data_IF_652423090900
#
_entry.id   IF_652423090900
#
_cell.length_a   1.000
_cell.length_b   1.000
_cell.length_c   1.000
_cell.angle_alpha   90.00
_cell.angle_beta   90.00
_cell.angle_gamma   90.00
#
_symmetry.space_group_name_H-M   'P 1'
#
loop_
_entity.id
_entity.type
_entity.pdbx_description
1 polymer ?
#
# COMPACT_ATOMS: atom_id res chain seq x y z
N UNK A 1 -10.21 -10.59 15.33
CA UNK A 1 -11.21 -9.79 15.56
C UNK A 1 -12.59 -10.15 14.84
N UNK A 2 -12.51 -11.05 13.57
CA UNK A 2 -14.05 -11.86 13.15
C UNK A 2 -14.86 -12.87 14.86
N UNK A 3 -13.77 -13.76 15.13
CA UNK A 3 -14.43 -14.82 16.11
C UNK A 3 -15.06 -13.57 17.42
N UNK A 4 -14.49 -12.51 18.30
CA UNK A 4 -14.71 -11.73 18.92
C UNK A 4 -16.22 -10.71 18.54
N UNK A 5 -16.45 -10.40 17.66
CA UNK A 5 -17.36 -10.02 16.89
C UNK A 5 -18.16 -11.00 16.44
N UNK A 6 -17.97 -11.83 16.04
CA UNK A 6 -19.24 -12.97 16.08
C UNK A 6 -19.76 -13.77 17.63
N UNK A 7 -18.71 -13.50 18.98
CA UNK A 7 -19.27 -14.19 19.70
C UNK A 7 -20.33 -13.39 20.58
N UNK A 8 -19.86 -11.93 20.25
CA UNK A 8 -20.60 -10.72 20.62
C UNK A 8 -21.93 -10.52 20.45
N UNK A 9 -22.41 -10.84 18.69
CA UNK A 9 -23.30 -11.37 18.07
C UNK A 9 -24.30 -12.41 18.47
N UNK A 10 -23.57 -13.26 19.23
CA UNK A 10 -24.59 -14.66 19.38
C UNK A 10 -24.97 -14.56 20.37
N UNK A 11 -23.99 -13.78 21.51
CA UNK A 11 -24.59 -14.07 22.78
C UNK A 11 -26.14 -12.58 23.09
N UNK A 12 -25.04 -11.95 22.41
CA UNK A 12 -26.48 -10.34 22.77
C UNK A 12 -27.63 -10.70 22.39
N UNK A 13 -28.12 -11.61 21.76
CA UNK A 13 -29.54 -12.14 20.95
C UNK A 13 -30.34 -12.72 22.09
N UNK A 14 -29.41 -13.71 22.88
CA UNK A 14 -30.04 -14.81 23.91
C UNK A 14 -30.55 -13.68 25.02
N UNK A 15 -30.23 -12.14 25.32
CA UNK A 15 -31.07 -11.60 26.22
C UNK A 15 -32.38 -10.84 25.70
N UNK A 16 -32.90 -11.38 24.41
CA UNK A 16 -34.13 -10.88 23.93
C UNK A 16 -35.20 -12.23 23.87
N UNK A 17 -36.44 -11.70 24.52
CA UNK A 17 -37.12 -12.89 24.47
C UNK A 17 -37.75 -12.65 23.44
N UNK A 18 -38.11 -11.60 22.75
CA UNK A 18 -38.91 -11.27 21.25
C UNK A 18 -38.04 -11.86 19.91
N UNK A 19 -38.55 -13.15 19.41
CA UNK A 19 -37.66 -13.78 18.10
C UNK A 19 -37.31 -12.78 17.23
N UNK A 20 -38.96 -12.17 16.77
CA UNK A 20 -38.38 -11.08 15.35
C UNK A 20 -37.68 -9.90 16.11
N UNK A 21 -37.47 -9.73 17.06
CA UNK A 21 -36.27 -8.63 17.61
C UNK A 21 -35.05 -8.81 17.08
N UNK A 22 -34.70 -10.42 17.64
CA UNK A 22 -33.36 -11.37 17.99
C UNK A 22 -33.20 -11.21 16.05
N UNK A 23 -34.05 -11.58 15.61
CA UNK A 23 -33.86 -11.51 14.05
C UNK A 23 -33.31 -10.52 13.41
N UNK A 24 -34.05 -9.34 14.21
CA UNK A 24 -34.04 -7.61 13.22
C UNK A 24 -32.45 -7.29 13.62
N UNK A 25 -31.92 -7.81 15.07
CA UNK A 25 -30.69 -7.17 15.59
C UNK A 25 -29.58 -8.09 14.64
N UNK A 26 -29.76 -9.55 14.69
CA UNK A 26 -28.64 -9.94 13.88
C UNK A 26 -28.12 -9.66 12.27
N UNK A 27 -29.84 -9.58 11.77
CA UNK A 27 -30.04 -8.46 9.73
C UNK A 27 -29.35 -7.40 10.27
N UNK A 28 -29.60 -6.44 11.44
CA UNK A 28 -29.58 -4.80 11.01
C UNK A 28 -27.31 -4.68 11.09
N UNK A 29 -26.83 -5.78 12.54
CA UNK A 29 -25.47 -6.19 12.91
C UNK A 29 -24.97 -6.87 11.34
N UNK A 30 -25.38 -7.96 11.20
CA UNK A 30 -25.17 -8.48 9.64
C UNK A 30 -24.31 -7.66 8.73
N UNK A 31 -25.62 -6.79 8.24
CA UNK A 31 -25.55 -5.89 7.45
C UNK A 31 -24.62 -4.70 7.38
N UNK A 32 -24.21 -4.33 8.59
CA UNK A 32 -23.77 -3.04 9.07
C UNK A 32 -21.97 -3.52 9.04
N UNK A 33 -22.12 -4.75 9.47
CA UNK A 33 -20.43 -5.69 9.10
C UNK A 33 -20.02 -5.83 7.82
N UNK A 34 -20.98 -5.96 6.73
CA UNK A 34 -21.12 -6.64 5.12
C UNK A 34 -20.47 -4.76 5.05
N UNK A 35 -21.51 -4.08 5.36
CA UNK A 35 -21.07 -2.70 4.64
C UNK A 35 -19.60 -1.85 4.98
N UNK A 36 -19.23 -2.39 6.30
CA UNK A 36 -18.04 -2.00 6.77
C UNK A 36 -16.85 -2.17 6.23
N UNK A 37 -16.80 -3.77 6.04
CA UNK A 37 -15.84 -4.56 5.45
C UNK A 37 -15.70 -4.79 3.97
N UNK A 38 -17.05 -4.78 3.13
CA UNK A 38 -17.38 -4.02 1.67
C UNK A 38 -16.56 -3.15 1.22
N UNK A 39 -16.80 -1.53 2.27
CA UNK A 39 -16.20 -0.85 2.02
C UNK A 39 -14.66 -0.97 2.19
N UNK A 40 -14.22 -1.16 3.41
CA UNK A 40 -12.63 -1.34 3.43
C UNK A 40 -12.00 -1.92 2.26
N UNK A 41 -12.31 -3.36 2.41
CA UNK A 41 -11.59 -3.85 0.80
C UNK A 41 -11.68 -3.42 -0.59
N UNK A 42 -12.84 -2.43 -0.67
CA UNK A 42 -13.13 -1.85 -1.99
C UNK A 42 -12.41 -0.48 -1.74
N UNK A 43 -11.68 -0.12 -0.83
CA UNK A 43 -10.76 0.82 -0.84
C UNK A 43 -9.25 0.34 -0.87
N UNK A 44 -9.00 -0.91 -0.19
CA UNK A 44 -7.82 -1.70 -0.50
C UNK A 44 -7.45 -2.25 -2.38
N UNK A 45 -8.45 -2.64 -2.82
CA UNK A 45 -8.38 -2.46 -3.97
C UNK A 45 -8.30 -1.92 -4.97
N UNK A 46 -8.57 -0.35 -4.46
CA UNK A 46 -8.20 0.84 -5.08
C UNK A 46 -6.85 1.13 -5.29
N UNK A 47 -6.38 1.11 -3.74
CA UNK A 47 -5.10 1.49 -3.18
C UNK A 47 -3.91 0.41 -4.18
N UNK A 48 -4.72 -0.40 -4.17
CA UNK A 48 -3.56 -2.01 -5.11
C UNK A 48 -3.63 -1.39 -6.36
N UNK A 49 -4.82 -1.39 -7.14
CA UNK A 49 -5.05 -0.92 -8.85
C UNK A 49 -3.96 0.64 -9.04
N UNK A 50 -4.14 1.62 -7.86
CA UNK A 50 -3.57 2.47 -7.51
C UNK A 50 -1.65 2.44 -8.06
N UNK A 51 -1.31 1.56 -7.32
CA UNK A 51 0.17 0.94 -7.02
C UNK A 51 0.75 0.57 -7.89
N UNK A 52 -0.33 -0.61 -8.67
CA UNK A 52 0.03 -1.75 -10.01
C UNK A 52 0.32 -0.52 -11.00
N UNK A 53 -0.45 0.43 -11.56
CA UNK A 53 -0.42 1.69 -12.47
C UNK A 53 0.62 2.28 -12.04
N UNK A 54 0.46 3.36 -11.35
CA UNK A 54 1.17 5.04 -10.95
C UNK A 54 2.93 4.72 -10.58
N UNK A 55 2.80 2.87 -10.11
CA UNK A 55 4.43 2.91 -9.86
C UNK A 55 4.85 1.80 -10.46
N UNK A 56 3.96 0.92 -10.81
CA UNK A 56 4.63 -0.25 -12.00
C UNK A 56 5.99 -0.43 -12.85
N UNK A 57 6.12 1.37 -13.12
CA UNK A 57 7.63 1.25 -14.06
C UNK A 57 8.62 1.78 -13.26
N UNK A 58 8.38 1.91 -11.77
CA UNK A 58 9.47 2.20 -10.24
C UNK A 58 9.67 1.15 -9.91
N UNK A 59 8.96 0.12 -9.60
CA UNK A 59 9.16 -1.24 -9.35
C UNK A 59 9.39 -2.61 -10.32
N UNK A 60 9.34 -1.94 -11.42
CA UNK A 60 9.28 -2.43 -12.64
C UNK A 60 11.29 -2.89 -12.69
N UNK A 61 12.09 -1.53 -12.06
CA UNK A 61 13.31 -1.40 -12.21
C UNK A 61 13.92 -1.96 -11.06
N UNK A 62 13.37 -2.35 -10.04
CA UNK A 62 13.89 -2.72 -8.91
C UNK A 62 13.64 -4.64 -8.81
N UNK A 63 12.25 -5.36 -9.58
CA UNK A 63 11.76 -6.55 -8.99
C UNK A 63 11.95 -7.39 -10.37
N UNK A 64 12.40 -6.68 -11.41
CA UNK A 64 12.79 -7.70 -12.77
C UNK A 64 14.04 -7.73 -13.00
N UNK A 65 14.68 -9.13 -12.69
CA UNK A 65 15.41 -9.52 -13.16
C UNK A 65 16.08 -9.22 -14.02
N UNK A 66 17.27 -8.15 -14.65
CA UNK A 66 17.69 -7.79 -15.78
C UNK A 66 18.26 -8.98 -16.73
N UNK A 67 18.22 -9.34 -17.88
CA UNK A 67 19.28 -10.36 -19.09
C UNK A 67 20.33 -10.18 -18.23
N UNK A 68 21.06 -11.49 -18.10
CA UNK A 68 22.60 -11.68 -17.65
C UNK A 68 23.63 -10.56 -18.46
N UNK A 69 23.11 -10.45 -19.92
CA UNK A 69 23.91 -9.66 -20.49
C UNK A 69 24.22 -8.56 -20.20
N UNK A 70 22.89 -7.38 -19.54
CA UNK A 70 22.92 -6.61 -19.06
C UNK A 70 23.63 -6.31 -17.80
N UNK A 71 24.12 -7.22 -17.20
CA UNK A 71 24.30 -7.79 -15.15
C UNK A 71 26.27 -6.94 -15.40
N UNK A 72 26.55 -6.87 -16.62
CA UNK A 72 27.64 -6.49 -16.61
C UNK A 72 27.43 -4.35 -15.86
N UNK A 73 26.63 -3.81 -16.45
CA UNK A 73 26.49 -2.50 -16.32
C UNK A 73 25.40 -2.81 -15.35
N UNK A 74 26.06 -2.73 -13.98
CA UNK A 74 25.50 -2.42 -12.95
C UNK A 74 24.88 -0.99 -12.61
N UNK A 75 25.30 -0.30 -13.00
CA UNK A 75 24.74 1.22 -13.03
C UNK A 75 23.33 1.58 -14.03
N UNK A 76 23.59 0.76 -14.95
CA UNK A 76 22.46 1.38 -16.05
C UNK A 76 20.74 0.85 -15.55
N UNK A 77 20.28 -0.58 -14.09
CA UNK A 77 19.34 -0.46 -13.72
C UNK A 77 19.20 0.70 -12.75
N UNK A 78 20.05 0.67 -11.88
CA UNK A 78 19.77 2.32 -10.85
C UNK A 78 19.57 3.67 -11.57
N UNK A 79 20.19 3.49 -12.54
CA UNK A 79 20.07 5.05 -13.01
C UNK A 79 18.64 5.18 -13.83
N UNK A 80 18.29 3.65 -14.40
CA UNK A 80 17.06 4.24 -15.02
C UNK A 80 15.89 4.36 -13.35
N UNK A 81 15.80 3.33 -12.90
CA UNK A 81 15.43 3.81 -11.44
C UNK A 81 15.47 4.73 -10.71
N UNK A 82 16.18 5.82 -10.80
CA UNK A 82 16.22 6.95 -10.07
C UNK A 82 15.69 7.88 -10.83
N UNK A 83 15.72 8.04 -12.50
CA UNK A 83 14.93 8.50 -13.59
C UNK A 83 13.64 8.50 -13.65
N UNK A 84 13.20 7.36 -13.42
CA UNK A 84 11.61 7.02 -13.36
C UNK A 84 10.65 7.57 -11.88
N UNK A 85 11.51 7.26 -10.99
CA UNK A 85 11.27 7.58 -9.61
C UNK A 85 10.83 9.30 -9.57
N UNK A 86 12.27 9.90 -9.81
CA UNK A 86 12.08 11.20 -10.08
C UNK A 86 10.77 11.87 -10.39
N UNK A 87 10.73 11.22 -11.84
CA UNK A 87 9.44 11.63 -12.50
C UNK A 87 8.07 11.67 -11.65
N UNK A 88 8.44 10.40 -11.24
CA UNK A 88 7.01 10.03 -10.93
C UNK A 88 6.78 10.37 -9.56
N UNK A 89 7.60 10.76 -8.64
CA UNK A 89 8.03 11.92 -7.39
C UNK A 89 7.03 13.12 -7.54
N UNK A 90 7.73 13.89 -8.02
CA UNK A 90 7.80 15.07 -8.35
C UNK A 90 5.81 15.33 -9.02
N UNK A 91 5.50 13.90 -9.77
CA UNK A 91 4.15 14.36 -10.00
C UNK A 91 2.71 14.18 -8.87
N UNK A 92 3.46 13.18 -8.15
CA UNK A 92 2.63 13.09 -7.16
C UNK A 92 2.36 13.54 -5.68
N UNK A 93 3.96 15.07 -5.69
CA UNK A 93 4.39 15.37 -4.78
C UNK A 93 3.29 16.47 -4.92
N UNK A 94 2.35 17.19 -6.33
CA UNK A 94 1.68 17.85 -6.37
C UNK A 94 0.28 17.41 -6.30
N UNK A 95 -0.13 15.75 -6.09
CA UNK A 95 -1.46 15.48 -6.16
C UNK A 95 -2.04 15.79 -4.64
N UNK A 96 -3.15 16.01 -4.35
CA UNK A 96 -3.78 16.01 -2.85
C UNK A 96 -4.54 14.78 -2.61
N UNK A 97 -4.37 14.24 -1.08
CA UNK A 97 -5.26 13.27 -0.96
C UNK A 97 -6.11 14.28 0.22
N UNK A 98 -7.01 14.23 0.27
CA UNK A 98 -7.63 15.07 1.07
C UNK A 98 -8.33 14.53 2.71
N UNK A 99 -8.14 13.28 2.54
CA UNK A 99 -8.30 12.58 3.77
C UNK A 99 -7.07 12.32 4.51
N UNK A 100 -6.36 12.91 5.25
CA UNK A 100 -5.18 12.44 5.79
C UNK A 100 -4.53 10.85 6.84
N UNK A 101 -6.29 10.26 6.83
CA UNK A 101 -5.66 8.63 7.11
C UNK A 101 -5.27 7.93 6.09
N UNK A 102 -6.15 7.79 4.74
CA UNK A 102 -5.97 7.56 3.41
C UNK A 102 -4.44 8.12 2.94
N UNK A 103 -4.43 9.22 2.74
CA UNK A 103 -3.16 9.73 2.96
C UNK A 103 -1.82 9.12 3.42
N UNK A 104 -1.61 8.63 4.86
CA UNK A 104 -0.92 8.21 5.82
C UNK A 104 -0.72 6.99 5.37
N UNK A 105 -1.65 6.18 5.24
CA UNK A 105 -1.76 4.39 4.21
C UNK A 105 -1.09 4.53 2.97
N UNK A 106 -1.31 5.27 2.10
CA UNK A 106 -1.31 5.49 1.15
C UNK A 106 0.40 5.57 0.69
N UNK A 107 1.15 6.62 1.88
CA UNK A 107 2.22 6.95 1.73
C UNK A 107 3.37 5.80 2.63
N UNK A 108 2.52 5.08 3.73
CA UNK A 108 3.37 3.90 3.89
C UNK A 108 2.94 2.45 3.08
N UNK A 109 1.88 2.71 2.01
CA UNK A 109 1.85 1.05 1.66
C UNK A 109 3.39 1.33 0.49
N UNK A 110 3.60 2.58 -0.30
CA UNK A 110 4.07 3.17 -1.25
C UNK A 110 5.44 2.61 -0.59
N UNK A 111 6.07 3.16 0.53
CA UNK A 111 7.22 3.74 0.88
C UNK A 111 7.49 2.19 1.39
N UNK A 112 6.88 0.72 1.92
CA UNK A 112 7.17 -0.39 2.31
C UNK A 112 7.11 -0.79 1.17
N UNK A 113 6.51 -1.04 -0.40
CA UNK A 113 6.56 -1.83 -1.68
C UNK A 113 8.45 -1.14 -2.02
N UNK A 114 8.35 0.48 -2.35
CA UNK A 114 9.60 0.91 -2.79
C UNK A 114 10.99 0.52 -1.64
N UNK A 115 11.27 0.54 -1.02
CA UNK A 115 12.02 0.11 0.13
C UNK A 115 12.52 -0.93 0.58
N UNK A 116 11.35 -1.94 0.45
CA UNK A 116 11.96 -3.57 0.15
C UNK A 116 12.59 -3.87 -1.18
N UNK A 117 12.24 -3.37 -2.00
CA UNK A 117 12.46 -3.48 -3.69
C UNK A 117 13.79 -2.66 -3.57
N UNK A 118 14.07 -1.77 -3.01
CA UNK A 118 15.14 -0.95 -3.28
C UNK A 118 16.60 -0.97 -2.31
N UNK A 119 16.08 -1.79 -0.97
CA UNK A 119 17.86 -2.22 -0.32
C UNK A 119 17.61 -4.18 -1.17
N UNK A 120 16.89 -4.57 -1.55
CA UNK A 120 16.86 -5.85 -1.66
C UNK A 120 17.45 -5.99 -3.31
N UNK A 121 17.25 -4.60 -4.33
CA UNK A 121 18.35 -4.46 -5.20
C UNK A 121 19.25 -4.05 -5.09
N UNK A 122 19.81 -3.09 -4.07
CA UNK A 122 21.32 -2.87 -3.49
C UNK A 122 21.96 -4.15 -3.08
N UNK A 123 21.41 -4.67 -2.23
CA UNK A 123 22.13 -6.57 -2.00
C UNK A 123 22.46 -6.81 -3.02
N UNK A 124 21.56 -7.58 -3.91
CA UNK A 124 21.63 -8.24 -4.98
C UNK A 124 22.61 -7.83 -5.84
N UNK A 125 22.62 -6.23 -6.17
CA UNK A 125 23.88 -5.45 -6.95
C UNK A 125 25.29 -5.59 -6.39
N UNK A 126 25.08 -5.50 -5.06
CA UNK A 126 26.73 -5.44 -4.14
C UNK A 126 27.42 -3.40 -4.92
N UNK A 127 26.38 -2.52 -4.77
CA UNK A 127 26.15 -1.49 -4.65
C UNK A 127 26.14 -0.62 -3.70
N UNK A 128 27.61 0.12 -3.84
CA UNK A 128 28.25 0.73 -2.56
C UNK A 128 28.21 1.47 -2.45
N UNK A 129 28.07 2.64 -3.87
CA UNK A 129 27.83 4.34 -3.57
C UNK A 129 26.28 4.53 -4.38
N UNK A 130 25.08 3.87 -3.52
CA UNK A 130 23.88 4.50 -4.69
C UNK A 130 23.40 5.87 -4.35
N UNK A 131 22.97 6.67 -5.25
CA UNK A 131 22.65 8.07 -5.21
C UNK A 131 21.85 8.69 -4.31
N UNK A 132 20.69 7.81 -4.01
CA UNK A 132 19.76 7.83 -3.35
C UNK A 132 20.01 7.03 -1.97
N UNK A 133 20.46 7.63 -0.71
CA UNK A 133 20.56 6.89 0.64
C UNK A 133 19.06 6.60 1.40
N UNK A 134 19.33 5.45 1.52
CA UNK A 134 17.59 4.89 1.90
C UNK A 134 17.11 5.61 2.80
N UNK A 135 17.21 6.35 4.00
CA UNK A 135 17.27 7.45 4.74
C UNK A 135 16.43 8.61 3.60
N UNK A 136 17.24 8.91 2.93
CA UNK A 136 16.74 10.54 2.24
C UNK A 136 15.61 9.84 1.10
N UNK A 137 15.64 8.65 0.39
CA UNK A 137 14.81 8.72 -0.14
C UNK A 137 13.53 8.00 0.55
N UNK A 138 13.42 7.39 1.86
CA UNK A 138 11.84 7.08 2.57
C UNK A 138 11.84 8.52 2.85
N UNK A 139 12.27 9.26 3.52
CA UNK A 139 11.89 10.97 3.81
C UNK A 139 11.32 11.55 2.61
N UNK A 140 12.02 11.46 0.80
CA UNK A 140 11.10 12.12 0.11
C UNK A 140 9.50 11.22 0.05
N UNK A 141 9.47 10.01 0.44
CA UNK A 141 7.97 9.09 -0.10
C UNK A 141 6.98 9.64 1.07
N UNK A 142 7.89 10.35 2.43
CA UNK A 142 6.76 11.24 3.26
C UNK A 142 6.50 12.75 2.89
N UNK A 143 7.14 12.83 1.83
CA UNK A 143 6.59 14.39 1.25
C UNK A 143 5.44 14.28 0.11
N UNK A 144 5.04 12.88 -0.41
CA UNK A 144 3.83 12.52 -1.01
C UNK A 144 2.24 13.26 -1.05
N UNK A 145 1.77 13.69 -2.26
CA UNK A 145 0.54 14.27 -1.83
C UNK A 145 0.28 15.88 -1.16
N UNK A 146 1.20 16.34 -1.11
CA UNK A 146 1.63 17.85 -0.19
C UNK A 146 1.38 19.07 -1.30
N UNK A 147 0.65 18.60 -1.94
CA UNK A 147 -0.11 19.88 -2.95
C UNK A 147 -1.16 20.49 -2.73
#
# INVERSE_FOLDING_TARGET
>A
MSSYLEEKLTNKPESFTDESLKSLFLLNNSYFIWQQVESITRVEGYMESYLQVSWASVLSCLFNPMPPFYRRVKAFPLTKFESVFRKTYAAQKLWKVPDPELMKRLRKAITEKIMTGYTKFIEDNNVTTPKFIPQELEGMLQELFEG
#
